data_IF_727379916769
#
_entry.id   IF_727379916769
#
_cell.length_a   1.000
_cell.length_b   1.000
_cell.length_c   1.000
_cell.angle_alpha   90.00
_cell.angle_beta   90.00
_cell.angle_gamma   90.00
#
_symmetry.space_group_name_H-M   'P 1'
#
loop_
_entity.id
_entity.type
_entity.pdbx_description
1 polymer ?
#
# COMPACT_ATOMS: atom_id res chain seq x y z
N UNK A 1 -13.67 7.92 4.71
CA UNK A 1 -12.10 6.93 4.39
C UNK A 1 -11.39 6.68 5.23
N UNK A 2 -11.16 6.28 6.23
CA UNK A 2 -10.07 6.16 7.05
C UNK A 2 -9.00 6.02 6.68
N UNK A 3 -8.26 5.75 5.31
CA UNK A 3 -7.01 5.91 4.80
C UNK A 3 -6.72 7.22 4.46
N UNK A 4 -7.93 8.54 4.43
CA UNK A 4 -7.48 9.64 3.65
C UNK A 4 -6.88 10.12 4.53
N UNK A 5 -6.29 11.90 4.40
CA UNK A 5 -6.38 12.69 5.66
C UNK A 5 -7.73 13.91 5.18
N UNK A 6 -7.88 13.81 6.56
CA UNK A 6 -9.61 14.80 6.88
C UNK A 6 -9.53 16.01 6.32
N UNK A 7 -10.23 16.26 4.95
CA UNK A 7 -10.35 17.08 3.88
C UNK A 7 -9.79 17.10 2.75
N UNK A 8 -9.04 16.31 2.84
CA UNK A 8 -8.20 15.69 1.23
C UNK A 8 -8.37 14.68 0.56
N UNK A 9 -8.64 14.24 -0.45
CA UNK A 9 -8.10 13.04 -1.09
C UNK A 9 -6.88 12.48 -1.27
N UNK A 10 -6.25 12.07 -0.42
CA UNK A 10 -4.83 11.82 -0.55
C UNK A 10 -4.82 10.29 0.80
N UNK A 11 -4.25 10.10 0.54
CA UNK A 11 -4.07 8.56 1.44
C UNK A 11 -3.23 8.83 2.84
N UNK A 12 -3.44 8.64 4.14
CA UNK A 12 -2.42 8.84 5.17
C UNK A 12 -1.15 8.04 4.84
N UNK A 13 0.11 8.90 5.05
CA UNK A 13 1.29 8.28 4.40
C UNK A 13 2.29 8.98 5.65
N UNK A 14 3.57 8.04 6.14
CA UNK A 14 4.27 8.59 6.98
C UNK A 14 5.17 9.46 6.52
N UNK A 15 5.51 9.59 5.65
CA UNK A 15 6.43 10.82 4.56
C UNK A 15 5.66 11.99 4.70
N UNK A 16 4.14 12.26 5.16
CA UNK A 16 4.12 13.44 5.50
C UNK A 16 3.37 14.23 4.43
N UNK A 17 3.34 13.68 3.04
CA UNK A 17 2.87 14.13 1.60
C UNK A 17 1.47 14.46 1.97
N UNK A 18 1.21 15.60 1.16
CA UNK A 18 -0.42 16.40 0.93
C UNK A 18 -0.71 16.53 -0.47
N UNK A 19 0.44 16.01 -1.58
CA UNK A 19 -0.07 16.21 -2.66
C UNK A 19 0.01 14.84 -3.62
N UNK A 20 -0.91 14.81 -4.14
CA UNK A 20 -1.02 13.23 -4.82
C UNK A 20 -0.20 12.57 -5.79
N UNK A 21 0.59 13.66 -6.80
CA UNK A 21 1.18 13.18 -7.72
C UNK A 21 2.95 13.29 -6.93
N UNK A 22 3.10 13.93 -6.21
CA UNK A 22 4.59 13.25 -4.72
C UNK A 22 4.23 12.33 -4.34
N UNK A 23 2.85 11.54 -3.55
CA UNK A 23 3.11 10.88 -3.30
C UNK A 23 3.05 9.08 -4.00
N UNK A 24 2.54 9.72 -5.45
CA UNK A 24 2.59 8.23 -5.76
C UNK A 24 4.39 8.10 -6.60
N UNK A 25 4.74 9.58 -6.87
CA UNK A 25 6.07 9.47 -7.54
C UNK A 25 6.89 8.73 -6.11
N UNK A 26 6.66 8.98 -4.92
CA UNK A 26 7.71 8.49 -3.84
C UNK A 26 7.09 7.21 -3.71
N UNK A 27 5.94 6.83 -3.80
CA UNK A 27 5.67 5.37 -3.49
C UNK A 27 6.16 4.33 -4.60
N UNK A 28 5.92 4.73 -5.70
CA UNK A 28 6.79 4.50 -6.84
C UNK A 28 8.56 3.89 -6.69
N UNK A 29 9.21 4.79 -6.37
CA UNK A 29 10.70 4.83 -6.41
C UNK A 29 10.97 3.71 -4.96
N UNK A 30 10.29 4.27 -3.77
CA UNK A 30 10.24 3.24 -2.37
C UNK A 30 9.95 1.79 -2.67
N UNK A 31 8.34 1.66 -3.05
CA UNK A 31 8.36 0.28 -3.92
C UNK A 31 9.10 -0.76 -4.65
N UNK A 32 9.75 0.08 -5.90
CA UNK A 32 10.80 -0.96 -6.13
C UNK A 32 11.93 -0.52 -5.75
N UNK A 33 12.48 0.13 -4.78
CA UNK A 33 13.86 -0.59 -4.44
C UNK A 33 13.50 -1.83 -2.80
N UNK A 34 12.40 -1.79 -2.22
CA UNK A 34 11.74 -2.64 -1.93
C UNK A 34 11.80 -4.32 -2.40
N UNK A 35 11.13 -3.63 -3.73
CA UNK A 35 10.27 -4.91 -4.38
C UNK A 35 12.12 -5.75 -4.37
N UNK A 36 13.04 -5.20 -5.12
CA UNK A 36 14.28 -5.66 -5.26
C UNK A 36 15.20 -6.82 -4.07
N UNK A 37 14.40 -6.17 -2.78
CA UNK A 37 14.99 -6.83 -1.80
C UNK A 37 13.94 -8.45 -1.34
N UNK A 38 12.83 -8.25 -1.80
CA UNK A 38 12.07 -9.89 -1.83
C UNK A 38 12.38 -10.68 -1.88
N UNK A 39 12.28 -11.83 -1.12
CA UNK A 39 12.78 -13.31 -1.22
C UNK A 39 11.77 -14.27 -1.64
N UNK A 40 11.81 -14.88 -2.66
CA UNK A 40 11.26 -16.11 -3.71
C UNK A 40 9.90 -16.17 -2.24
N UNK A 41 9.95 -16.56 -0.99
CA UNK A 41 8.89 -16.64 -0.19
C UNK A 41 9.01 -18.43 0.05
N UNK A 42 8.37 -18.94 0.97
CA UNK A 42 7.97 -20.27 1.15
C UNK A 42 7.29 -20.95 0.01
N UNK A 43 7.68 -22.27 -0.03
CA UNK A 43 6.67 -22.89 -0.96
C UNK A 43 5.02 -23.29 -0.83
N UNK A 44 5.11 -23.01 0.34
CA UNK A 44 3.12 -23.17 1.23
C UNK A 44 2.72 -21.71 1.10
N UNK A 45 2.17 -20.96 0.30
CA UNK A 45 1.83 -19.66 0.21
C UNK A 45 0.37 -19.57 0.78
N UNK A 46 0.44 -18.59 1.02
CA UNK A 46 -1.47 -18.36 1.71
C UNK A 46 -1.61 -16.85 1.92
N UNK A 47 -2.12 -16.53 2.55
CA UNK A 47 -2.59 -14.68 3.43
C UNK A 47 -1.86 -14.53 4.04
N UNK A 48 -0.99 -14.81 5.19
CA UNK A 48 -0.06 -14.78 5.90
C UNK A 48 1.40 -14.06 4.61
N UNK A 49 1.74 -14.85 3.83
CA UNK A 49 2.47 -13.94 2.96
C UNK A 49 2.66 -13.01 2.57
N UNK A 50 0.98 -13.32 1.64
CA UNK A 50 0.46 -11.93 1.01
C UNK A 50 0.63 -10.87 2.14
N UNK A 51 0.45 -10.66 2.92
CA UNK A 51 0.60 -9.54 3.65
C UNK A 51 2.06 -9.21 3.93
N UNK A 52 2.62 -10.20 4.29
CA UNK A 52 4.51 -10.22 3.90
C UNK A 52 4.79 -9.55 3.39
N UNK A 53 4.51 -9.79 2.22
CA UNK A 53 4.76 -9.09 0.85
C UNK A 53 4.31 -7.84 1.04
N UNK A 54 3.22 -7.28 1.22
CA UNK A 54 2.31 -6.10 1.25
C UNK A 54 3.07 -4.94 2.07
N UNK A 55 3.86 -5.66 3.36
CA UNK A 55 4.21 -4.36 4.03
C UNK A 55 5.51 -4.34 3.75
N UNK A 56 6.04 -5.32 3.18
CA UNK A 56 7.44 -4.97 2.64
C UNK A 56 7.84 -4.11 1.88
N UNK A 57 7.05 -4.06 0.53
CA UNK A 57 6.79 -3.10 -0.39
C UNK A 57 6.45 -1.82 0.06
N UNK A 58 5.52 -1.34 0.85
CA UNK A 58 5.00 -0.39 1.65
C UNK A 58 5.18 0.09 3.15
N UNK A 59 6.05 -0.25 3.69
CA UNK A 59 6.17 -0.26 5.21
C UNK A 59 6.94 0.91 5.63
N UNK A 60 7.74 1.76 4.65
CA UNK A 60 8.20 3.28 4.41
C UNK A 60 6.82 4.23 4.20
N UNK A 61 5.89 3.87 3.41
CA UNK A 61 4.91 4.63 2.90
C UNK A 61 3.73 4.70 4.12
N UNK A 62 2.81 3.56 4.07
CA UNK A 62 2.20 3.16 5.06
C UNK A 62 1.72 2.65 6.43
N UNK A 63 1.25 3.51 6.90
CA UNK A 63 1.29 2.64 8.92
C UNK A 63 0.20 1.31 8.68
N UNK A 64 -0.73 1.00 7.79
CA UNK A 64 -1.48 0.00 7.23
C UNK A 64 -0.70 -1.02 6.77
N UNK A 65 0.70 -0.93 6.13
CA UNK A 65 1.37 -2.03 4.73
C UNK A 65 1.19 -2.93 6.13
N UNK A 66 0.84 -3.75 5.16
CA UNK A 66 0.36 -5.67 5.46
C UNK A 66 -0.88 -6.09 6.53
N UNK A 67 -1.86 -4.72 6.85
CA UNK A 67 -3.22 -5.13 7.15
C UNK A 67 -3.92 -5.20 5.97
N UNK A 68 -4.95 -6.24 6.22
CA UNK A 68 -5.79 -6.13 5.54
C UNK A 68 -7.17 -4.83 5.62
N UNK A 69 -7.46 -4.16 4.28
CA UNK A 69 -8.62 -3.12 4.22
C UNK A 69 -9.54 -3.41 5.63
N UNK A 70 -10.04 -2.21 5.90
CA UNK A 70 -11.15 -2.48 6.54
C UNK A 70 -12.54 -1.69 6.24
N UNK A 71 -12.55 -1.23 4.78
CA UNK A 71 -13.44 -0.84 4.19
C UNK A 71 -13.36 -1.48 2.73
N UNK A 72 -15.09 -1.54 2.18
CA UNK A 72 -15.20 -1.98 0.67
C UNK A 72 -14.74 -1.03 0.02
N UNK A 73 -14.12 -0.67 -1.32
CA UNK A 73 -14.09 0.11 -2.57
C UNK A 73 -14.75 -0.89 -3.52
N UNK A 74 -15.92 -0.19 -3.98
CA UNK A 74 -16.30 -0.84 -5.32
C UNK A 74 -15.06 -0.12 -6.50
N UNK A 75 -14.92 -0.83 -7.01
CA UNK A 75 -14.04 -0.36 -8.10
C UNK A 75 -14.91 0.43 -9.05
N UNK A 76 -15.11 1.56 -9.13
CA UNK A 76 -15.58 2.02 -10.51
C UNK A 76 -15.67 1.67 -11.56
N UNK A 77 -16.41 0.64 -12.21
CA UNK A 77 -16.74 0.10 -13.31
C UNK A 77 -15.78 -1.22 -13.29
N UNK A 78 -16.51 -2.31 -12.33
CA UNK A 78 -16.40 -3.76 -12.80
C UNK A 78 -18.28 -3.98 -13.41
N UNK A 79 -17.61 -4.49 -14.85
CA UNK A 79 -19.35 -4.68 -15.27
C UNK A 79 -19.93 -5.93 -14.59
N UNK A 80 -20.70 -6.38 -14.56
CA UNK A 80 -21.46 -7.94 -13.80
C UNK A 80 -20.93 -9.02 -14.95
#
# INVERSE_FOLDING_TARGET
DPYLYPGLDIMRNRLNIRQQQRLEQAAYEMTALRAATIELGPLVRGLPHLRTIHRQLYQDIFDWAGQLREVDFSLVDTPP
#
